data_IF_559516530178
#
_entry.id   IF_559516530178
#
_cell.length_a   1.000
_cell.length_b   1.000
_cell.length_c   1.000
_cell.angle_alpha   90.00
_cell.angle_beta   90.00
_cell.angle_gamma   90.00
#
_symmetry.space_group_name_H-M   'P 1'
#
loop_
_entity.id
_entity.type
_entity.pdbx_description
1 polymer ?
#
# COMPACT_ATOMS: atom_id res chain seq x y z
N UNK A 1 -29.44 -11.75 3.46
CA UNK A 1 -28.78 -13.31 4.77
C UNK A 1 -28.32 -13.18 4.57
N UNK A 2 -26.85 -12.89 5.65
CA UNK A 2 -25.36 -12.68 5.62
C UNK A 2 -24.66 -14.13 6.12
N UNK A 3 -24.53 -14.78 5.00
CA UNK A 3 -23.52 -15.89 5.54
C UNK A 3 -22.73 -15.54 6.62
N UNK A 4 -23.04 -16.62 7.42
CA UNK A 4 -21.90 -16.73 8.79
C UNK A 4 -21.02 -17.41 8.40
N UNK A 5 -19.80 -16.87 7.85
CA UNK A 5 -18.30 -18.10 7.65
C UNK A 5 -18.05 -18.05 8.78
N UNK A 6 -18.05 -19.47 9.58
CA UNK A 6 -17.70 -19.79 10.43
C UNK A 6 -16.31 -20.51 10.45
N UNK A 7 -15.47 -19.48 10.90
CA UNK A 7 -14.02 -19.08 11.27
C UNK A 7 -13.27 -20.80 12.20
N UNK A 8 -13.40 -21.93 11.28
CA UNK A 8 -12.47 -23.05 12.60
C UNK A 8 -11.47 -22.53 13.54
N UNK A 9 -12.20 -23.29 14.49
CA UNK A 9 -11.23 -23.13 15.66
C UNK A 9 -9.63 -23.27 15.45
N UNK A 10 -9.30 -24.05 14.58
CA UNK A 10 -7.97 -24.84 14.51
C UNK A 10 -6.78 -24.26 13.57
N UNK A 11 -7.11 -23.13 13.22
CA UNK A 11 -6.29 -21.96 12.20
C UNK A 11 -5.95 -20.39 13.33
N UNK A 12 -6.82 -20.98 14.11
CA UNK A 12 -6.25 -19.47 15.67
C UNK A 12 -4.91 -19.16 16.25
N UNK A 13 -3.86 -20.44 15.29
CA UNK A 13 -2.81 -20.21 16.03
C UNK A 13 -1.75 -19.94 14.57
N UNK A 14 -1.29 -18.86 14.42
CA UNK A 14 -0.46 -17.82 14.03
C UNK A 14 -0.31 -16.39 13.35
N UNK A 15 -2.06 -15.93 13.31
CA UNK A 15 -2.05 -15.24 12.50
C UNK A 15 -1.36 -13.90 13.49
N UNK A 16 -0.86 -13.57 13.36
CA UNK A 16 0.32 -12.20 14.41
C UNK A 16 -0.47 -10.13 13.79
N UNK A 17 -0.46 -10.38 12.75
CA UNK A 17 -1.14 -9.07 11.67
C UNK A 17 -2.25 -9.27 11.03
N UNK A 18 -3.16 -7.79 11.13
CA UNK A 18 -4.74 -8.09 10.37
C UNK A 18 -4.16 -8.58 8.89
N UNK A 19 -5.11 -9.88 8.49
CA UNK A 19 -5.00 -10.49 7.57
C UNK A 19 -5.81 -9.70 6.12
N UNK A 20 -4.89 -9.72 5.02
CA UNK A 20 -5.56 -9.08 3.39
C UNK A 20 -7.10 -10.04 2.59
N UNK A 21 -7.71 -9.79 2.43
CA UNK A 21 -8.97 -10.60 1.64
C UNK A 21 -8.34 -10.64 0.61
N UNK A 22 -9.21 -11.48 -0.27
CA UNK A 22 -8.88 -11.81 -1.73
C UNK A 22 -9.09 -10.63 -2.28
N UNK A 23 -7.95 -10.64 -3.52
CA UNK A 23 -7.59 -9.42 -5.05
C UNK A 23 -8.84 -8.95 -5.14
N UNK A 24 -9.22 -7.84 -5.77
CA UNK A 24 -10.02 -7.20 -6.98
C UNK A 24 -9.29 -6.97 -7.55
N UNK A 25 -9.64 -6.92 -9.33
CA UNK A 25 -9.26 -7.02 -10.02
C UNK A 25 -10.19 -5.72 -11.11
N UNK A 26 -9.56 -4.44 -11.20
CA UNK A 26 -10.21 -3.53 -11.83
C UNK A 26 -10.54 -3.59 -13.64
N UNK A 27 -9.20 -3.17 -13.90
CA UNK A 27 -9.03 -3.38 -15.11
C UNK A 27 -8.16 -4.48 -15.74
N UNK A 28 -8.23 -5.23 -17.21
CA UNK A 28 -7.61 -6.05 -17.82
C UNK A 28 -5.99 -5.67 -18.37
N UNK A 29 -5.02 -6.83 -17.93
CA UNK A 29 -4.00 -6.56 -18.62
C UNK A 29 -3.99 -7.46 -19.95
N UNK A 30 -2.95 -7.43 -20.88
CA UNK A 30 -2.83 -8.19 -22.05
C UNK A 30 -1.65 -7.58 -22.98
N UNK A 31 -1.28 -8.68 -23.19
CA UNK A 31 0.00 -9.03 -24.15
C UNK A 31 -0.31 -8.37 -25.85
N UNK A 32 0.35 -8.20 -26.25
CA UNK A 32 0.17 -7.77 -27.99
C UNK A 32 -0.45 -8.60 -28.73
N UNK A 33 -0.65 -9.79 -28.40
CA UNK A 33 -1.22 -11.39 -29.22
C UNK A 33 -2.85 -11.20 -28.12
N UNK A 34 -3.21 -10.25 -27.11
CA UNK A 34 -4.24 -10.21 -26.15
C UNK A 34 -4.62 -11.39 -25.52
N UNK A 35 -3.13 -12.24 -25.46
CA UNK A 35 -3.60 -12.90 -24.07
C UNK A 35 -3.68 -12.48 -22.70
N UNK A 36 -4.45 -12.98 -21.75
CA UNK A 36 -4.47 -12.54 -20.72
C UNK A 36 -3.36 -11.99 -19.38
N UNK A 37 -2.79 -11.15 -18.65
CA UNK A 37 -2.27 -11.64 -17.84
C UNK A 37 -3.11 -10.68 -16.84
N UNK A 38 -2.86 -11.27 -15.39
CA UNK A 38 -3.53 -11.34 -14.43
C UNK A 38 -2.43 -10.97 -13.46
N UNK A 39 -2.12 -9.30 -12.48
CA UNK A 39 -1.18 -8.89 -11.42
C UNK A 39 -1.86 -9.94 -10.34
N UNK A 40 -1.23 -10.55 -9.48
CA UNK A 40 -1.38 -11.20 -7.87
C UNK A 40 -0.42 -10.06 -7.10
N UNK A 41 -0.62 -9.15 -6.16
CA UNK A 41 -0.59 -8.43 -5.63
C UNK A 41 -0.35 -9.55 -4.05
N UNK A 42 0.97 -9.55 -3.59
CA UNK A 42 0.74 -10.27 -2.15
C UNK A 42 1.47 -8.44 -0.70
N UNK A 43 0.38 -8.79 0.02
CA UNK A 43 0.17 -7.79 1.18
C UNK A 43 0.18 -8.20 2.11
N UNK A 44 1.43 -7.66 3.06
CA UNK A 44 1.60 -8.01 4.80
C UNK A 44 1.43 -6.75 5.57
N UNK A 45 0.66 -6.73 6.52
CA UNK A 45 0.80 -5.76 7.93
C UNK A 45 1.80 -5.98 8.73
N UNK A 46 2.82 -5.22 9.10
CA UNK A 46 3.80 -5.98 9.67
C UNK A 46 4.20 -6.14 11.16
N UNK A 47 3.06 -4.81 11.29
CA UNK A 47 3.32 -3.90 12.81
C UNK A 47 2.49 -3.05 12.85
N UNK A 48 1.80 -2.56 14.29
CA UNK A 48 0.91 -0.91 14.21
C UNK A 48 -0.22 -1.59 14.97
N UNK A 49 -0.62 -3.41 15.18
CA UNK A 49 -2.02 -3.30 14.97
C UNK A 49 -2.17 -4.27 15.90
N UNK A 50 -2.86 -4.64 16.93
CA UNK A 50 -3.09 -5.61 17.91
C UNK A 50 -4.51 -6.22 18.04
N UNK A 51 -4.80 -7.31 18.32
CA UNK A 51 -6.29 -7.81 19.15
C UNK A 51 -7.08 -7.22 20.32
N UNK A 52 -8.31 -6.54 20.23
CA UNK A 52 -8.76 -6.18 21.41
C UNK A 52 -9.96 -6.53 20.98
N UNK A 53 -10.37 -7.48 21.87
CA UNK A 53 -11.78 -8.15 21.88
C UNK A 53 -12.00 -8.84 20.49
N UNK A 54 -11.37 -9.51 20.14
CA UNK A 54 -11.32 -10.08 18.58
C UNK A 54 -11.30 -8.98 17.30
N UNK A 55 -11.10 -7.60 17.57
CA UNK A 55 -10.85 -6.82 16.88
C UNK A 55 -9.70 -6.39 16.17
N UNK A 56 -9.07 -6.32 15.52
CA UNK A 56 -7.48 -5.84 14.98
C UNK A 56 -7.89 -4.16 15.29
N UNK A 57 -6.94 -3.84 16.40
CA UNK A 57 -7.18 -2.37 16.83
C UNK A 57 -5.47 -1.59 16.31
N UNK A 58 -5.61 -0.83 16.73
CA UNK A 58 -4.51 0.63 15.86
C UNK A 58 -4.57 1.75 16.88
N UNK A 59 -3.75 2.52 17.15
CA UNK A 59 -4.12 3.89 17.75
C UNK A 59 -3.32 4.77 16.67
N UNK A 60 -4.21 5.86 16.21
CA UNK A 60 -4.30 6.74 15.14
C UNK A 60 -3.00 7.25 15.26
N UNK A 61 -2.13 7.74 16.08
CA UNK A 61 -0.88 8.49 16.81
C UNK A 61 0.21 7.48 16.70
N UNK A 62 -0.07 5.94 16.02
CA UNK A 62 0.92 4.84 16.16
C UNK A 62 1.54 4.83 14.79
N UNK A 63 2.73 4.76 14.78
CA UNK A 63 3.09 4.15 13.33
C UNK A 63 2.73 2.75 12.84
N UNK A 64 2.32 2.25 11.90
CA UNK A 64 2.12 1.06 11.32
C UNK A 64 2.96 1.18 9.87
N UNK A 65 3.27 -0.27 9.18
CA UNK A 65 3.89 -0.24 8.32
C UNK A 65 3.11 -1.74 7.59
N UNK A 66 3.37 -1.66 6.17
CA UNK A 66 2.66 -2.50 5.17
C UNK A 66 3.76 -2.88 4.18
N UNK A 67 4.20 -4.08 3.98
CA UNK A 67 5.20 -4.90 3.06
C UNK A 67 4.31 -5.10 1.67
N UNK A 68 4.63 -4.84 0.58
CA UNK A 68 3.90 -4.86 -0.51
C UNK A 68 5.12 -5.60 -2.20
N UNK A 69 3.95 -6.91 -2.57
CA UNK A 69 4.93 -6.97 -3.90
C UNK A 69 3.80 -7.32 -4.76
N UNK A 70 4.04 -7.70 -6.20
CA UNK A 70 3.17 -8.06 -6.92
C UNK A 70 4.33 -8.88 -7.91
N UNK A 71 2.76 -9.98 -8.51
CA UNK A 71 3.68 -10.78 -9.41
C UNK A 71 2.70 -10.88 -10.65
N UNK A 72 2.91 -11.07 -11.62
CA UNK A 72 2.19 -11.68 -13.29
C UNK A 72 2.38 -12.80 -13.54
N UNK A 73 1.00 -13.24 -13.72
CA UNK A 73 0.85 -14.72 -14.52
C UNK A 73 -0.25 -14.57 -15.24
N UNK A 74 0.16 -15.07 -16.64
CA UNK A 74 1.39 -15.35 -16.85
C UNK A 74 2.13 -14.97 -16.81
N UNK A 75 4.17 -15.11 -16.08
CA UNK A 75 4.92 -14.52 -16.87
C UNK A 75 5.57 -13.68 -17.76
N UNK A 76 5.57 -12.28 -18.34
CA UNK A 76 5.80 -12.27 -19.37
C UNK A 76 7.25 -11.75 -19.56
N UNK A 77 7.99 -12.26 -20.18
CA UNK A 77 9.67 -11.66 -20.53
C UNK A 77 9.34 -11.02 -21.61
N UNK A 78 10.10 -10.23 -21.93
CA UNK A 78 10.36 -8.74 -22.85
C UNK A 78 9.31 -8.64 -23.67
N UNK A 79 8.16 -8.98 -23.27
CA UNK A 79 6.96 -8.46 -23.98
C UNK A 79 6.35 -7.34 -23.58
N UNK A 80 5.94 -6.17 -24.34
CA UNK A 80 4.86 -5.19 -24.15
C UNK A 80 4.01 -5.46 -23.46
N UNK A 81 3.00 -4.47 -22.27
CA UNK A 81 2.12 -4.99 -21.67
C UNK A 81 1.27 -3.77 -21.91
N UNK A 82 -0.41 -4.11 -22.36
CA UNK A 82 -1.53 -2.84 -22.75
C UNK A 82 -2.45 -3.14 -21.57
N UNK A 83 -2.66 -2.03 -21.09
CA UNK A 83 -3.81 -2.13 -20.72
C UNK A 83 -5.37 -2.08 -21.31
N UNK A 84 -6.42 -2.59 -21.51
CA UNK A 84 -7.72 -2.55 -21.62
C UNK A 84 -9.07 -2.19 -20.62
N UNK A 85 -9.13 -0.71 -20.84
CA UNK A 85 -10.06 -0.08 -20.30
C UNK A 85 -11.73 -0.62 -20.89
N UNK A 86 -12.32 -0.55 -19.79
CA UNK A 86 -14.00 -0.97 -20.22
C UNK A 86 -14.86 0.46 -20.87
N UNK A 87 -14.21 1.77 -20.84
CA UNK A 87 -14.72 2.81 -21.10
C UNK A 87 -13.96 3.14 -22.46
N UNK A 88 -12.70 2.64 -23.01
CA UNK A 88 -12.21 2.84 -24.33
C UNK A 88 -12.38 0.85 -25.10
N UNK A 89 -13.56 1.23 -25.97
CA UNK A 89 -13.80 -0.44 -26.90
C UNK A 89 -12.85 -0.77 -27.91
N UNK A 90 -12.05 -1.62 -26.95
CA UNK A 90 -11.05 -2.55 -27.64
C UNK A 90 -9.53 -1.21 -27.87
N UNK A 91 -9.77 -0.24 -27.44
CA UNK A 91 -8.24 0.53 -27.36
C UNK A 91 -7.42 -0.47 -26.21
N UNK A 92 -6.20 -0.67 -26.76
CA UNK A 92 -4.95 -1.00 -25.95
C UNK A 92 -3.97 0.25 -25.39
N UNK A 93 -3.89 0.79 -24.37
CA UNK A 93 -2.81 2.02 -24.48
C UNK A 93 -2.12 0.93 -23.14
N UNK A 94 -0.33 1.18 -23.92
CA UNK A 94 0.66 0.28 -23.69
C UNK A 94 1.32 0.66 -21.89
N UNK A 95 1.23 -0.15 -21.21
CA UNK A 95 2.26 -0.05 -20.18
C UNK A 95 3.37 0.62 -20.27
N UNK A 96 3.55 1.51 -19.34
CA UNK A 96 4.95 2.54 -19.59
C UNK A 96 5.73 1.94 -18.10
N UNK A 97 4.68 1.85 -17.10
CA UNK A 97 5.59 1.08 -15.87
C UNK A 97 4.46 0.82 -14.76
N UNK A 98 4.40 0.39 -13.96
CA UNK A 98 3.77 -0.27 -12.70
C UNK A 98 4.25 0.58 -11.11
N UNK A 99 3.67 0.53 -10.24
CA UNK A 99 3.20 1.41 -9.69
C UNK A 99 2.44 1.02 -8.45
N UNK A 100 3.04 1.50 -6.95
CA UNK A 100 2.08 0.75 -5.57
C UNK A 100 1.25 1.98 -4.72
N UNK A 101 0.83 1.70 -4.17
CA UNK A 101 -0.15 2.81 -3.36
C UNK A 101 -0.21 2.29 -2.01
N UNK A 102 -1.02 2.74 -1.50
CA UNK A 102 -1.92 2.66 0.43
C UNK A 102 -3.66 3.99 0.11
N UNK A 103 -3.84 3.41 0.33
CA UNK A 103 -5.16 3.92 0.79
C UNK A 103 -6.15 3.71 1.91
N UNK A 104 -6.75 3.75 2.70
CA UNK A 104 -7.37 4.04 3.34
C UNK A 104 -8.71 4.10 3.37
N UNK A 105 -10.22 3.32 3.51
CA UNK A 105 -11.64 3.55 3.48
C UNK A 105 -12.43 3.53 4.94
N UNK A 106 -13.31 4.01 4.96
CA UNK A 106 -14.43 3.43 5.78
C UNK A 106 -15.53 1.87 5.14
N UNK A 107 -15.17 1.50 5.57
CA UNK A 107 -15.82 -0.29 5.49
C UNK A 107 -17.32 -0.55 5.12
N UNK A 108 -17.91 -1.01 4.25
CA UNK A 108 -19.21 -0.52 4.41
C UNK A 108 -19.85 0.55 3.04
N UNK A 109 -19.09 1.40 3.22
CA UNK A 109 -19.09 3.09 2.73
C UNK A 109 -18.52 3.43 1.53
N UNK A 110 -18.59 2.86 0.03
CA UNK A 110 -18.08 2.93 -1.14
C UNK A 110 -18.00 4.18 -1.23
N UNK A 111 -16.23 4.75 -1.74
CA UNK A 111 -15.86 6.67 -1.65
C UNK A 111 -15.80 6.96 -0.71
N UNK A 112 -16.15 6.65 0.44
CA UNK A 112 -15.55 7.18 2.03
C UNK A 112 -14.83 7.12 2.39
N UNK A 113 -13.21 7.78 2.07
CA UNK A 113 -12.39 7.65 2.07
C UNK A 113 -11.85 7.84 3.54
N UNK A 114 -10.43 7.53 3.97
CA UNK A 114 -9.57 8.30 5.08
C UNK A 114 -8.10 8.43 5.17
N UNK A 115 -7.94 9.57 4.88
CA UNK A 115 -6.53 9.57 4.99
C UNK A 115 -5.61 9.38 5.79
N UNK A 116 -4.43 8.54 5.07
CA UNK A 116 -3.06 8.45 5.19
C UNK A 116 -2.20 9.47 5.41
N UNK A 117 -1.27 9.59 6.55
CA UNK A 117 -0.13 9.94 5.87
C UNK A 117 1.63 9.36 6.45
N UNK A 118 2.19 9.40 5.80
CA UNK A 118 3.79 8.89 6.15
C UNK A 118 4.74 9.83 6.22
N UNK A 119 5.43 9.58 7.57
CA UNK A 119 6.14 10.34 7.87
C UNK A 119 7.86 10.00 7.56
N UNK A 120 8.74 10.76 7.39
CA UNK A 120 10.29 10.55 7.23
C UNK A 120 10.56 10.31 8.56
N UNK A 121 11.68 9.38 8.40
CA UNK A 121 12.87 8.87 10.02
C UNK A 121 13.43 10.19 10.32
N UNK A 122 13.39 11.87 9.72
CA UNK A 122 14.03 12.75 9.85
C UNK A 122 13.52 13.40 11.38
N UNK A 123 14.19 13.60 12.92
CA UNK A 123 13.82 13.96 14.35
C UNK A 123 13.72 15.61 14.46
N UNK A 124 11.93 15.02 14.52
CA UNK A 124 11.89 16.77 14.87
C UNK A 124 11.54 17.87 13.67
N UNK A 125 10.19 17.76 13.05
CA UNK A 125 9.52 18.55 12.15
C UNK A 125 9.85 17.47 10.93
N UNK A 126 10.01 16.40 10.95
CA UNK A 126 9.84 15.90 9.36
C UNK A 126 8.54 15.52 8.41
N UNK A 127 8.97 16.14 7.49
CA UNK A 127 7.90 16.31 6.13
C UNK A 127 7.00 15.15 6.47
N UNK A 128 5.75 15.57 6.73
CA UNK A 128 4.44 14.53 6.70
C UNK A 128 4.04 14.69 5.14
N UNK A 129 3.80 13.47 4.29
CA UNK A 129 3.48 13.81 2.99
C UNK A 129 2.32 12.85 2.78
N UNK A 130 0.80 13.11 1.66
CA UNK A 130 0.44 11.74 1.28
C UNK A 130 1.35 10.47 1.32
N UNK A 131 0.63 9.64 0.89
CA UNK A 131 1.25 8.05 0.46
C UNK A 131 1.47 8.32 -0.80
N UNK A 132 2.90 8.46 -0.93
CA UNK A 132 3.08 8.27 -2.30
C UNK A 132 3.02 6.97 -3.58
N UNK A 133 2.05 7.28 -4.32
CA UNK A 133 2.59 6.02 -5.82
C UNK A 133 4.04 6.01 -6.31
N UNK A 134 4.23 4.76 -5.63
CA UNK A 134 5.98 4.48 -5.67
C UNK A 134 5.86 3.30 -7.07
N UNK A 135 6.69 3.78 -8.02
CA UNK A 135 7.52 2.39 -9.10
C UNK A 135 7.72 1.25 -8.72
N UNK A 136 6.85 -0.35 -8.88
CA UNK A 136 7.69 -1.26 -8.12
C UNK A 136 7.47 -1.91 -9.41
N UNK A 137 8.68 -2.83 -9.61
CA UNK A 137 9.19 -3.91 -10.47
C UNK A 137 8.41 -4.91 -10.23
N UNK A 138 7.52 -6.10 -11.24
CA UNK A 138 6.96 -7.48 -11.04
C UNK A 138 8.03 -8.49 -10.19
N UNK A 139 7.37 -8.84 -8.94
CA UNK A 139 8.32 -10.25 -8.49
C UNK A 139 8.48 -11.19 -9.46
N UNK A 140 9.49 -11.45 -10.65
CA UNK A 140 9.91 -12.69 -11.35
C UNK A 140 9.55 -14.31 -10.62
N UNK A 141 8.79 -14.95 -11.21
CA UNK A 141 8.42 -16.40 -10.84
C UNK A 141 9.71 -17.20 -10.25
N UNK A 142 9.83 -17.68 -9.43
CA UNK A 142 10.82 -18.62 -8.30
C UNK A 142 11.51 -17.56 -7.74
N UNK A 143 10.85 -16.58 -7.15
CA UNK A 143 11.41 -15.23 -6.29
C UNK A 143 11.22 -15.37 -5.18
N UNK A 144 12.25 -15.49 -4.07
CA UNK A 144 11.49 -16.12 -2.59
C UNK A 144 10.98 -14.37 -2.61
N UNK A 145 9.45 -14.33 -2.03
CA UNK A 145 9.50 -13.15 -1.58
C UNK A 145 10.36 -13.17 0.05
N UNK A 146 11.36 -11.97 0.08
CA UNK A 146 11.41 -11.50 1.27
C UNK A 146 10.28 -11.22 2.24
N UNK A 147 10.22 -12.44 3.54
CA UNK A 147 9.54 -12.70 4.60
C UNK A 147 8.21 -12.80 4.88
N UNK A 148 7.77 -13.19 3.29
CA UNK A 148 6.19 -14.01 3.50
C UNK A 148 6.51 -15.52 3.72
N UNK A 149 7.39 -16.11 4.02
CA UNK A 149 7.65 -17.62 4.46
C UNK A 149 8.01 -17.58 5.82
N UNK A 150 6.68 -17.56 6.86
CA UNK A 150 7.40 -17.75 8.16
C UNK A 150 7.34 -19.99 8.46
N UNK A 151 8.13 -20.61 9.22
CA UNK A 151 8.50 -21.75 9.41
C UNK A 151 9.35 -22.29 8.19
N UNK A 152 10.21 -22.87 8.54
CA UNK A 152 11.14 -23.52 8.82
C UNK A 152 12.66 -23.72 8.43
N UNK A 153 13.69 -24.21 9.50
CA UNK A 153 15.06 -23.94 9.31
C UNK A 153 15.74 -24.84 8.03
N UNK A 154 16.45 -24.72 7.77
CA UNK A 154 17.31 -25.18 6.89
C UNK A 154 18.35 -26.70 7.85
N UNK A 155 18.07 -27.76 7.59
CA UNK A 155 18.75 -28.80 7.73
C UNK A 155 19.53 -28.96 6.20
N UNK A 156 20.98 -29.12 6.35
CA UNK A 156 22.28 -29.40 5.96
C UNK A 156 22.08 -30.54 5.36
N UNK A 157 21.93 -30.99 4.40
CA UNK A 157 21.62 -31.97 3.81
C UNK A 157 22.19 -32.01 2.21
N UNK A 158 23.89 -32.62 2.45
CA UNK A 158 24.19 -32.59 0.92
C UNK A 158 24.28 -33.56 0.06
N UNK A 159 24.13 -33.15 -1.67
CA UNK A 159 24.18 -33.98 -2.54
C UNK A 159 23.30 -33.42 -3.68
N UNK A 160 24.43 -33.15 -4.83
CA UNK A 160 24.49 -33.12 -6.24
C UNK A 160 24.04 -31.63 -6.84
N UNK A 161 24.83 -30.67 -7.02
CA UNK A 161 24.61 -29.43 -7.22
C UNK A 161 22.68 -28.97 -8.26
N UNK A 162 22.53 -27.80 -7.92
CA UNK A 162 21.20 -27.17 -8.64
C UNK A 162 21.57 -26.51 -9.56
N UNK A 163 21.50 -26.84 -11.00
CA UNK A 163 21.30 -25.22 -11.43
C UNK A 163 20.51 -24.25 -11.21
N UNK A 164 21.59 -23.18 -11.07
CA UNK A 164 20.97 -21.92 -11.16
C UNK A 164 19.44 -21.62 -11.71
N UNK A 165 18.27 -21.49 -10.82
CA UNK A 165 17.76 -21.20 -12.27
C UNK A 165 17.40 -19.80 -12.49
N UNK A 166 17.93 -19.64 -14.12
CA UNK A 166 18.29 -18.10 -14.97
C UNK A 166 17.33 -17.10 -14.01
N UNK A 167 17.53 -16.06 -13.97
CA UNK A 167 16.77 -15.00 -13.48
C UNK A 167 16.01 -14.81 -14.73
N UNK A 168 14.57 -15.02 -14.57
CA UNK A 168 13.47 -15.07 -16.03
C UNK A 168 13.58 -13.69 -15.96
N UNK A 169 13.77 -12.93 -17.44
CA UNK A 169 13.85 -11.44 -17.68
C UNK A 169 12.33 -10.96 -17.58
N UNK A 170 11.92 -9.65 -17.24
CA UNK A 170 10.68 -8.65 -16.99
C UNK A 170 9.79 -8.39 -18.08
N UNK A 171 9.20 -7.84 -18.08
CA UNK A 171 8.03 -7.20 -19.47
C UNK A 171 8.95 -5.94 -19.57
N UNK A 172 8.36 -5.70 -21.04
CA UNK A 172 9.08 -4.60 -21.49
C UNK A 172 8.42 -3.33 -20.70
N UNK A 173 8.95 -2.82 -19.85
CA UNK A 173 8.20 -1.86 -19.05
C UNK A 173 8.93 -0.44 -19.39
N UNK A 174 8.82 0.49 -20.56
CA UNK A 174 9.58 1.60 -20.75
C UNK A 174 10.29 2.88 -20.08
N UNK A 175 9.00 2.73 -19.50
CA UNK A 175 9.51 4.32 -18.32
C UNK A 175 9.70 3.44 -16.73
N UNK A 176 9.76 1.81 -16.09
CA UNK A 176 9.79 1.72 -14.90
C UNK A 176 11.06 2.32 -14.19
N UNK A 177 12.22 2.45 -14.81
CA UNK A 177 13.46 2.78 -14.28
C UNK A 177 13.98 4.18 -14.77
N UNK A 178 12.61 4.92 -15.77
CA UNK A 178 12.91 6.77 -15.62
C UNK A 178 12.69 7.32 -14.36
N UNK A 179 12.96 8.56 -13.79
CA UNK A 179 12.50 9.01 -12.60
C UNK A 179 11.25 9.85 -13.09
N UNK A 180 10.27 10.17 -12.34
CA UNK A 180 9.23 11.16 -12.49
C UNK A 180 9.70 12.49 -12.13
N UNK A 181 9.45 13.44 -13.30
CA UNK A 181 9.44 14.46 -13.71
C UNK A 181 9.39 15.37 -12.19
N UNK A 182 8.65 14.54 -11.25
CA UNK A 182 8.28 15.69 -10.09
C UNK A 182 8.95 15.27 -8.72
N UNK A 183 10.12 14.20 -9.12
CA UNK A 183 10.76 14.15 -7.86
C UNK A 183 11.94 14.67 -8.03
N UNK A 184 12.31 15.41 -8.87
CA UNK A 184 13.32 15.94 -8.66
C UNK A 184 13.63 17.47 -7.45
N UNK A 185 14.15 17.94 -6.84
CA UNK A 185 13.97 18.68 -5.80
C UNK A 185 14.12 20.14 -6.79
N UNK A 186 14.11 20.98 -6.58
CA UNK A 186 13.95 22.34 -6.77
C UNK A 186 15.32 22.74 -7.05
N UNK A 187 16.34 22.72 -8.08
CA UNK A 187 17.14 23.46 -8.45
C UNK A 187 17.22 24.47 -8.45
N UNK A 188 17.63 25.38 -7.25
CA UNK A 188 17.75 26.82 -7.13
C UNK A 188 18.78 27.42 -8.41
N UNK A 189 17.68 28.34 -9.33
CA UNK A 189 18.81 28.67 -10.87
C UNK A 189 19.76 29.97 -9.71
N UNK A 190 21.17 29.52 -9.78
CA UNK A 190 21.78 31.01 -10.14
C UNK A 190 23.15 29.97 -11.09
N UNK A 191 22.72 30.42 -12.46
CA UNK A 191 24.09 30.84 -13.18
C UNK A 191 25.04 30.10 -13.30
N UNK A 192 25.55 29.64 -14.31
CA UNK A 192 26.61 29.39 -15.24
C UNK A 192 26.45 28.15 -16.33
N UNK A 193 26.86 28.60 -17.71
CA UNK A 193 27.04 28.23 -19.23
C UNK A 193 27.21 27.00 -19.86
N UNK A 194 26.88 26.39 -20.69
CA UNK A 194 26.91 24.96 -20.85
C UNK A 194 28.15 24.24 -20.96
N UNK A 195 28.79 23.13 -20.51
CA UNK A 195 29.65 21.91 -21.54
C UNK A 195 29.20 20.86 -22.03
N UNK A 196 29.27 20.87 -23.41
CA UNK A 196 29.17 20.13 -24.40
C UNK A 196 29.34 18.38 -24.18
N UNK A 197 29.19 17.27 -23.66
CA UNK A 197 29.21 16.14 -24.25
C UNK A 197 28.07 15.22 -24.14
N UNK A 198 27.96 15.30 -26.19
CA UNK A 198 27.01 14.45 -26.28
C UNK A 198 27.53 13.18 -26.03
N UNK A 199 26.95 12.36 -25.11
CA UNK A 199 27.45 11.15 -25.32
C UNK A 199 26.16 10.22 -25.43
N UNK A 200 26.72 9.54 -26.53
CA UNK A 200 25.71 8.72 -27.33
C UNK A 200 26.04 7.61 -26.39
N UNK A 201 25.00 6.99 -25.50
CA UNK A 201 25.09 5.85 -25.19
C UNK A 201 23.69 4.91 -25.70
N UNK A 202 24.15 4.30 -26.36
CA UNK A 202 24.37 3.07 -27.21
C UNK A 202 23.04 2.40 -26.40
N UNK A 203 22.68 1.48 -26.46
CA UNK A 203 21.94 0.23 -25.92
C UNK A 203 22.53 -0.74 -25.17
N UNK A 204 22.64 -0.61 -23.93
CA UNK A 204 22.85 -1.45 -23.24
C UNK A 204 23.08 -1.40 -21.83
N UNK A 205 21.77 -1.74 -21.42
CA UNK A 205 21.43 -1.67 -20.00
C UNK A 205 20.38 -2.73 -19.57
N UNK A 206 21.28 -4.34 -19.63
CA UNK A 206 20.29 -5.25 -19.39
C UNK A 206 21.18 -5.10 -17.64
N UNK A 207 20.12 -5.26 -17.52
CA UNK A 207 20.52 -5.25 -15.64
C UNK A 207 21.00 -4.46 -14.77
N UNK A 208 19.90 -3.54 -14.32
CA UNK A 208 19.42 -3.17 -13.19
C UNK A 208 18.57 -3.73 -12.14
N UNK A 209 18.86 -4.63 -11.19
CA UNK A 209 18.00 -5.58 -10.36
C UNK A 209 17.50 -4.27 -9.72
N UNK A 210 15.73 -4.25 -10.19
CA UNK A 210 14.80 -3.27 -10.06
C UNK A 210 13.64 -3.62 -8.68
N UNK A 211 13.57 -2.87 -8.04
CA UNK A 211 13.22 -2.83 -6.30
C UNK A 211 12.11 -3.66 -6.76
N UNK A 212 11.74 -5.11 -6.34
CA UNK A 212 10.16 -6.09 -6.31
C UNK A 212 9.39 -5.69 -5.28
N UNK A 213 10.07 -5.69 -3.84
CA UNK A 213 9.28 -5.49 -2.69
C UNK A 213 8.91 -4.09 -2.10
N UNK A 214 8.06 -3.11 -1.79
CA UNK A 214 8.20 -1.80 -1.38
C UNK A 214 7.45 -2.22 0.45
N UNK A 215 7.62 -1.48 1.42
CA UNK A 215 7.30 -1.50 2.78
C UNK A 215 7.07 0.10 3.01
N UNK A 216 5.68 0.51 2.91
CA UNK A 216 5.32 1.34 3.35
C UNK A 216 5.26 1.82 4.70
N UNK A 217 6.38 2.75 5.64
CA UNK A 217 6.70 2.50 6.57
C UNK A 217 6.12 3.54 7.28
N UNK A 218 6.26 3.89 8.59
CA UNK A 218 5.59 4.86 9.18
C UNK A 218 4.77 5.88 8.61
N UNK A 219 3.33 4.89 8.73
CA UNK A 219 1.74 5.27 8.03
C UNK A 219 1.01 5.65 9.57
N UNK A 220 0.45 6.34 9.23
CA UNK A 220 -0.45 7.07 10.20
C UNK A 220 -1.97 7.28 9.41
N UNK A 221 -3.02 6.83 10.73
CA UNK A 221 -4.50 7.59 10.40
C UNK A 221 -4.75 8.96 11.13
N UNK A 222 -5.23 9.81 9.81
CA UNK A 222 -5.46 11.42 10.23
C UNK A 222 -7.05 11.13 11.64
N UNK A 223 -7.63 10.18 11.05
CA UNK A 223 -8.35 10.07 12.11
C UNK A 223 -8.92 8.74 12.64
N UNK A 224 -9.32 8.94 13.73
CA UNK A 224 -10.34 7.52 14.27
C UNK A 224 -11.60 7.14 13.86
N UNK A 225 -11.38 5.89 13.91
CA UNK A 225 -13.02 5.02 13.72
C UNK A 225 -13.88 5.78 14.59
N UNK A 226 -15.48 6.04 13.84
CA UNK A 226 -16.40 6.36 14.10
C UNK A 226 -16.94 5.69 15.23
N UNK A 227 -17.98 5.82 16.53
CA UNK A 227 -18.62 4.85 16.96
C UNK A 227 -17.57 3.44 17.97
N UNK A 228 -16.64 3.96 18.68
CA UNK A 228 -15.65 3.26 19.21
C UNK A 228 -16.64 2.83 20.73
N UNK A 229 -17.89 2.23 20.77
CA UNK A 229 -18.12 1.65 21.85
C UNK A 229 -18.59 2.56 22.95
N UNK A 230 -18.65 3.77 23.01
CA UNK A 230 -18.81 5.01 24.09
C UNK A 230 -20.42 5.50 23.07
N UNK A 231 -21.30 5.24 22.27
CA UNK A 231 -22.15 5.97 21.23
C UNK A 231 -23.34 5.29 21.22
N UNK A 232 -24.33 5.53 21.09
CA UNK A 232 -25.48 5.04 20.80
C UNK A 232 -25.66 4.07 19.47
N UNK A 233 -24.64 4.40 18.54
CA UNK A 233 -24.61 4.23 17.07
C UNK A 233 -23.87 2.66 17.05
N UNK A 234 -24.15 1.81 15.59
CA UNK A 234 -22.92 0.90 15.58
C UNK A 234 -21.55 1.46 15.49
N UNK A 235 -20.66 0.74 15.81
CA UNK A 235 -19.32 0.66 15.36
C UNK A 235 -18.95 1.13 13.97
N UNK A 236 -17.92 1.87 13.28
CA UNK A 236 -17.57 1.85 11.95
C UNK A 236 -16.03 1.31 12.12
N UNK A 237 -15.71 0.91 11.06
CA UNK A 237 -14.77 0.50 10.46
C UNK A 237 -13.23 0.79 9.24
N UNK A 238 -12.49 0.56 9.25
CA UNK A 238 -11.43 1.22 8.36
C UNK A 238 -10.95 -0.18 7.76
N UNK A 239 -10.66 -0.16 6.32
CA UNK A 239 -10.00 -0.58 5.76
C UNK A 239 -8.48 -0.15 5.02
N UNK A 240 -7.72 -0.60 5.32
CA UNK A 240 -6.26 -0.13 4.64
C UNK A 240 -6.32 -1.50 3.05
N UNK A 241 -5.76 -0.62 1.98
CA UNK A 241 -6.07 -1.06 1.08
C UNK A 241 -4.37 -0.99 0.40
N UNK A 242 -3.97 -1.93 -0.48
CA UNK A 242 -2.72 -1.70 -1.40
C UNK A 242 -3.30 -2.06 -2.90
N UNK A 243 -2.88 -0.94 -3.18
CA UNK A 243 -3.43 -0.40 -4.40
C UNK A 243 -2.17 -0.83 -6.43
N UNK A 244 -2.62 -1.39 -6.79
CA UNK A 244 -1.58 -1.60 -7.72
C UNK A 244 -2.12 -0.13 -8.95
N UNK A 245 -0.79 0.09 -9.65
CA UNK A 245 -1.27 1.50 -10.80
C UNK A 245 -0.24 1.04 -11.72
N UNK A 246 -0.67 1.34 -13.15
CA UNK A 246 0.07 1.13 -14.23
C UNK A 246 0.01 2.38 -14.57
N UNK A 247 1.13 3.25 -15.49
CA UNK A 247 1.22 4.40 -15.95
C UNK A 247 0.83 3.83 -17.45
N UNK A 248 -0.13 4.78 -18.27
CA UNK A 248 -0.39 4.63 -19.92
C UNK A 248 -0.42 5.88 -20.24
N UNK A 249 0.77 6.65 -19.81
CA UNK A 249 0.85 8.13 -20.31
C UNK A 249 1.18 7.90 -22.09
N UNK A 250 0.80 8.88 -23.13
CA UNK A 250 1.00 8.74 -24.17
C UNK A 250 2.72 8.76 -24.73
N UNK A 251 3.15 8.48 -26.23
CA UNK A 251 4.70 8.70 -26.25
C UNK A 251 4.04 9.92 -26.46
N UNK A 252 5.54 10.87 -25.62
CA UNK A 252 6.13 12.26 -25.86
C UNK A 252 5.39 12.71 -24.37
N UNK A 253 4.54 12.09 -23.33
CA UNK A 253 3.91 12.84 -22.32
C UNK A 253 4.68 13.01 -21.27
N UNK A 254 4.97 14.15 -20.57
CA UNK A 254 6.27 14.09 -19.39
C UNK A 254 5.38 13.96 -18.06
N UNK A 255 4.12 13.94 -18.30
CA UNK A 255 3.67 13.44 -17.05
C UNK A 255 2.83 12.13 -16.78
N UNK A 256 2.89 10.88 -15.83
CA UNK A 256 2.49 9.96 -15.39
C UNK A 256 0.47 10.14 -15.57
N UNK A 257 0.33 9.17 -16.44
CA UNK A 257 -0.87 8.51 -16.37
C UNK A 257 -1.26 7.13 -15.38
N UNK A 258 -1.40 7.97 -13.95
CA UNK A 258 -1.47 6.39 -13.38
C UNK A 258 -3.18 5.82 -12.97
N UNK A 259 -3.45 4.83 -13.36
CA UNK A 259 -4.53 4.16 -13.24
C UNK A 259 -4.71 2.90 -12.64
N UNK A 260 -5.26 2.85 -11.67
CA UNK A 260 -5.48 1.66 -10.51
C UNK A 260 -5.97 -0.32 -11.22
N UNK A 261 -5.37 -0.87 -11.21
CA UNK A 261 -5.61 -1.81 -12.22
C UNK A 261 -6.01 -2.91 -11.10
N UNK A 262 -5.61 -3.01 -10.34
CA UNK A 262 -6.14 -3.82 -8.52
C UNK A 262 -5.63 -3.73 -7.21
N UNK A 263 -6.46 -4.25 -6.58
CA UNK A 263 -6.58 -3.88 -5.21
C UNK A 263 -6.70 -4.89 -4.16
N UNK A 264 -5.90 -4.78 -3.15
CA UNK A 264 -6.16 -5.80 -2.01
C UNK A 264 -6.68 -4.98 -0.43
N UNK A 265 -7.90 -5.34 -0.22
CA UNK A 265 -8.39 -5.05 0.95
C UNK A 265 -7.45 -5.44 2.47
N UNK A 266 -7.48 -5.09 3.34
CA UNK A 266 -7.38 -5.90 4.42
C UNK A 266 -9.06 -5.79 5.55
N UNK A 267 -8.68 -6.80 6.41
CA UNK A 267 -9.62 -6.92 7.22
C UNK A 267 -10.02 -5.87 7.80
N UNK A 268 -11.77 -5.87 8.45
CA UNK A 268 -11.98 -4.61 9.21
C UNK A 268 -11.22 -4.26 10.23
N UNK A 269 -11.07 -3.10 10.32
CA UNK A 269 -9.84 -2.13 10.67
C UNK A 269 -10.57 -1.16 12.55
N UNK A 270 -9.82 -1.59 13.43
CA UNK A 270 -10.57 -0.30 14.74
C UNK A 270 -9.15 1.01 14.68
N UNK A 271 -9.47 1.81 14.77
CA UNK A 271 -8.59 2.47 14.84
C UNK A 271 -8.75 4.22 16.08
N UNK A 272 -8.13 3.92 17.31
CA UNK A 272 -8.63 4.49 18.06
C UNK A 272 -8.05 5.81 18.81
N UNK A 273 -8.52 6.54 18.82
CA UNK A 273 -8.15 8.04 19.13
C UNK A 273 -6.69 8.09 20.05
N UNK A 274 -6.94 7.45 21.33
CA UNK A 274 -5.76 7.60 21.89
C UNK A 274 -5.99 6.28 23.45
N UNK A 275 -4.74 5.61 23.90
CA UNK A 275 -4.63 4.15 24.54
C UNK A 275 -5.62 4.49 26.02
N UNK A 276 -6.45 3.46 26.30
CA UNK A 276 -7.08 3.68 27.66
C UNK A 276 -6.91 4.11 28.78
N UNK A 277 -5.73 4.15 29.44
CA UNK A 277 -4.99 5.06 30.12
C UNK A 277 -4.65 6.55 29.99
N UNK A 278 -4.97 7.04 28.74
CA UNK A 278 -5.12 8.37 28.53
C UNK A 278 -6.50 9.24 29.46
N UNK A 279 -7.66 8.10 29.29
CA UNK A 279 -8.70 8.63 29.86
C UNK A 279 -8.97 8.60 31.26
N UNK A 280 -7.87 8.32 32.18
CA UNK A 280 -8.05 8.33 33.75
C UNK A 280 -8.82 9.81 34.13
N UNK A 281 -9.98 9.42 34.74
CA UNK A 281 -11.24 10.39 35.34
C UNK A 281 -11.58 11.19 34.43
N UNK A 282 -12.17 11.34 33.55
CA UNK A 282 -13.97 12.06 33.89
C UNK A 282 -14.60 11.00 35.21
N UNK A 283 -14.38 10.76 36.72
CA UNK A 283 -15.22 9.98 37.41
C UNK A 283 -16.82 10.69 37.20
N UNK A 284 -18.09 9.88 37.45
CA UNK A 284 -19.26 10.06 37.83
C UNK A 284 -19.53 11.24 38.43
N UNK A 285 -19.09 12.17 38.49
CA UNK A 285 -19.14 13.36 39.43
C UNK A 285 -19.00 14.85 38.85
N UNK A 286 -20.00 15.59 38.01
CA UNK A 286 -20.44 16.81 37.48
C UNK A 286 -21.58 16.75 37.63
N UNK A 287 -22.18 16.25 39.06
CA UNK A 287 -23.26 17.12 39.21
C UNK A 287 -23.21 18.40 39.54
N UNK A 288 -24.38 19.35 39.42
CA UNK A 288 -24.09 21.20 39.40
C UNK A 288 -23.63 21.54 40.32
N UNK A 289 -22.78 22.42 41.00
CA UNK A 289 -22.82 23.20 42.07
C UNK A 289 -23.57 24.57 41.37
N UNK A 290 -24.52 24.68 41.57
CA UNK A 290 -25.41 26.04 41.32
C UNK A 290 -24.82 27.26 41.98
N UNK A 291 -25.00 28.20 41.19
CA UNK A 291 -24.66 30.02 41.68
C UNK A 291 -25.09 29.93 42.99
N UNK A 292 -24.48 30.62 43.74
CA UNK A 292 -24.88 31.33 45.19
C UNK A 292 -24.68 32.78 44.72
N UNK A 293 -25.90 33.30 43.91
CA UNK A 293 -26.37 34.63 44.18
C UNK A 293 -26.42 35.18 45.37
N UNK A 294 -25.04 36.48 46.09
CA UNK A 294 -25.26 37.25 47.16
C UNK A 294 -26.25 38.22 46.76
N UNK A 295 -27.26 38.69 47.53
CA UNK A 295 -27.75 39.72 47.42
C UNK A 295 -27.13 40.31 49.00
N UNK A 296 -26.74 41.60 48.72
CA UNK A 296 -26.34 42.70 50.04
C UNK A 296 -27.39 44.06 50.03
N UNK A 297 -28.55 44.10 50.77
CA UNK A 297 -29.04 45.58 50.83
C UNK A 297 -28.39 45.32 52.87
N UNK A 298 -28.26 46.89 52.97
CA UNK A 298 -27.70 46.89 54.36
C UNK A 298 -26.28 47.70 54.29
#
# INVERSE_FOLDING_TARGET
>A
MYSNVLFNQSDRLSVETPPFQEQENIHEIKTNDHSFVRPNIHAKIEKGFFLSGNLWTCYRRNYFWVQCSYELDPHTSHRPLYLQRPDRKGQLEQIQAFAVSLSAVVDGMPGKTVDLVQHTPKRDKGLQTTIPITKLWPTPPGSKHPHLTDTAYPLSAGGYGPQHPQPMSSPRLPLQGAPDSNQLPPTDTSTSSPSSSAGYSSSTSVHNQSNTTHTFERVQFKSATANNGKRRAQQQYYRVNVELYVDIRQKGANDPMWVMVARRSSCPLVVRGRSPSHYKSEGPNSAGRGGISSHVYG
#
